data_IF_826430340254
#
_entry.id   IF_826430340254
#
_cell.length_a   1.000
_cell.length_b   1.000
_cell.length_c   1.000
_cell.angle_alpha   90.00
_cell.angle_beta   90.00
_cell.angle_gamma   90.00
#
_symmetry.space_group_name_H-M   'P 1'
#
loop_
_entity.id
_entity.type
_entity.pdbx_description
1 polymer ?
#
# COMPACT_ATOMS: atom_id res chain seq x y z
N UNK A 1 19.05 5.44 -18.00
CA UNK A 1 19.71 6.00 -16.95
C UNK A 1 21.18 5.62 -17.20
N UNK A 2 21.69 6.59 -16.71
CA UNK A 2 23.77 6.44 -16.42
C UNK A 2 24.39 5.10 -15.52
N UNK A 3 24.62 4.61 -15.44
CA UNK A 3 25.82 3.75 -14.77
C UNK A 3 25.91 4.37 -13.31
N UNK A 4 26.45 5.45 -13.52
CA UNK A 4 26.12 6.54 -12.25
C UNK A 4 24.43 6.78 -11.02
N UNK A 5 23.67 6.73 -11.77
CA UNK A 5 22.44 7.11 -11.48
C UNK A 5 22.59 5.54 -10.59
N UNK A 6 22.44 4.25 -11.82
CA UNK A 6 22.19 3.22 -10.74
C UNK A 6 23.18 3.02 -9.80
N UNK A 7 24.08 3.27 -9.46
CA UNK A 7 25.27 3.37 -8.46
C UNK A 7 25.20 4.14 -7.21
N UNK A 8 23.70 4.62 -6.86
CA UNK A 8 24.03 5.14 -5.59
C UNK A 8 22.15 5.18 -4.62
N UNK A 9 21.33 6.17 -5.31
CA UNK A 9 20.33 6.18 -4.82
C UNK A 9 19.10 5.31 -4.99
N UNK A 10 18.86 4.67 -6.81
CA UNK A 10 18.59 3.82 -6.83
C UNK A 10 18.49 2.18 -6.70
N UNK A 11 20.05 2.06 -5.83
CA UNK A 11 20.56 0.98 -5.55
C UNK A 11 20.09 0.86 -4.23
N UNK A 12 20.29 1.67 -3.99
CA UNK A 12 20.04 2.05 -1.78
C UNK A 12 18.84 1.56 -1.66
N UNK A 13 17.83 2.62 -2.93
CA UNK A 13 16.10 1.90 -2.70
C UNK A 13 15.64 1.24 -3.12
N UNK A 14 16.36 0.39 -4.21
CA UNK A 14 16.15 -1.21 -4.40
C UNK A 14 16.89 -2.22 -3.44
N UNK A 15 17.49 -1.96 -2.48
CA UNK A 15 17.73 -2.75 -1.73
C UNK A 15 16.94 -2.56 -0.18
N UNK A 16 16.85 -1.45 0.00
CA UNK A 16 15.67 -1.17 1.38
C UNK A 16 14.47 -2.05 0.82
N UNK A 17 14.11 -1.52 -0.34
CA UNK A 17 12.48 -2.79 -0.81
C UNK A 17 12.70 -3.92 -0.87
N UNK A 18 13.98 -4.45 -1.20
CA UNK A 18 14.61 -6.32 -0.68
C UNK A 18 14.52 -6.57 0.98
N UNK A 19 15.13 -5.75 1.44
CA UNK A 19 15.12 -5.71 2.94
C UNK A 19 13.72 -5.96 3.58
N UNK A 20 13.12 -4.96 2.95
CA UNK A 20 11.86 -4.96 3.86
C UNK A 20 10.56 -6.15 3.42
N UNK A 21 10.86 -6.59 2.20
CA UNK A 21 10.35 -7.64 2.08
C UNK A 21 11.28 -9.23 2.63
N UNK A 22 12.42 -8.87 3.01
CA UNK A 22 12.87 -10.16 3.87
C UNK A 22 12.80 -10.05 4.76
N UNK A 23 12.28 -9.01 5.74
CA UNK A 23 12.06 -9.16 7.58
C UNK A 23 10.75 -9.91 7.09
N UNK A 24 9.58 -9.64 6.24
CA UNK A 24 8.48 -10.50 6.05
C UNK A 24 8.64 -11.82 6.13
N UNK A 25 9.43 -12.64 4.91
CA UNK A 25 9.70 -14.07 5.13
C UNK A 25 10.70 -14.20 6.22
N UNK A 26 11.33 -13.66 6.98
CA UNK A 26 12.33 -14.13 7.90
C UNK A 26 10.83 -14.14 9.33
N UNK A 27 10.44 -13.06 9.83
CA UNK A 27 9.07 -13.24 10.37
C UNK A 27 8.08 -14.15 9.83
N UNK A 28 7.82 -13.92 9.21
CA UNK A 28 6.84 -15.83 9.00
C UNK A 28 7.71 -16.99 9.05
N UNK A 29 8.75 -17.18 8.28
CA UNK A 29 9.58 -18.43 8.62
C UNK A 29 9.85 -18.66 10.39
N UNK A 30 9.89 -17.53 11.34
CA UNK A 30 9.38 -17.68 12.74
C UNK A 30 8.19 -17.99 13.23
N UNK A 31 7.19 -17.51 12.57
CA UNK A 31 6.13 -18.01 13.16
C UNK A 31 5.01 -18.64 12.59
N UNK A 32 5.86 -19.80 11.52
CA UNK A 32 4.85 -20.69 11.44
C UNK A 32 3.94 -20.28 9.85
N UNK A 33 4.11 -18.77 9.59
CA UNK A 33 3.68 -18.31 8.27
C UNK A 33 4.12 -18.01 7.36
N UNK A 34 3.18 -18.20 6.02
CA UNK A 34 3.90 -18.74 4.99
C UNK A 34 4.30 -17.59 4.04
N UNK A 35 5.36 -16.72 3.44
CA UNK A 35 5.61 -16.07 3.08
C UNK A 35 7.18 -16.61 2.48
N UNK A 36 7.20 -16.80 1.22
CA UNK A 36 8.52 -16.80 0.57
C UNK A 36 9.07 -15.99 -0.20
N UNK A 37 10.04 -16.11 -0.95
CA UNK A 37 10.45 -14.73 -2.11
C UNK A 37 9.81 -14.61 -3.44
N UNK A 38 8.90 -16.16 -3.73
CA UNK A 38 7.96 -15.68 -5.01
C UNK A 38 6.99 -14.93 -4.94
N UNK A 39 6.52 -14.81 -3.05
CA UNK A 39 5.25 -14.23 -2.83
C UNK A 39 5.27 -12.84 -2.87
N UNK A 40 6.65 -12.14 -3.25
CA UNK A 40 7.24 -10.69 -3.57
C UNK A 40 7.39 -10.18 -4.97
N UNK A 41 6.44 -9.78 -5.60
CA UNK A 41 6.43 -8.86 -6.69
C UNK A 41 6.96 -7.56 -6.86
N UNK A 42 7.91 -7.09 -7.45
CA UNK A 42 8.48 -5.99 -7.35
C UNK A 42 7.44 -5.35 -8.60
N UNK A 43 7.52 -4.07 -8.26
CA UNK A 43 6.79 -3.09 -9.47
C UNK A 43 5.95 -3.34 -10.28
N UNK A 44 4.67 -3.59 -10.11
CA UNK A 44 4.02 -3.98 -10.64
C UNK A 44 2.68 -2.95 -11.10
N UNK A 45 2.37 -2.66 -12.18
CA UNK A 45 1.96 -1.91 -12.84
C UNK A 45 0.61 -1.94 -12.58
N UNK A 46 -0.33 -0.87 -12.02
CA UNK A 46 -1.54 -0.67 -12.36
C UNK A 46 -2.23 0.35 -13.17
N UNK A 47 -2.91 0.51 -13.85
CA UNK A 47 -3.53 1.13 -14.60
C UNK A 47 -5.02 1.57 -14.09
N UNK A 48 -5.54 3.05 -14.14
CA UNK A 48 -6.52 3.36 -13.99
C UNK A 48 -6.76 4.92 -14.71
N UNK A 49 -7.77 5.71 -14.47
CA UNK A 49 -8.18 6.81 -14.88
C UNK A 49 -8.91 7.53 -14.12
N UNK A 50 -8.74 8.61 -13.93
CA UNK A 50 -9.41 10.02 -13.31
C UNK A 50 -10.48 10.21 -13.57
N UNK A 51 -11.95 10.82 -13.67
CA UNK A 51 -13.04 11.34 -13.98
C UNK A 51 -12.00 13.05 -13.99
N UNK A 52 -11.79 13.47 -13.09
CA UNK A 52 -11.25 14.92 -13.08
C UNK A 52 -9.92 15.03 -14.44
N UNK A 53 -9.64 14.17 -14.86
CA UNK A 53 -8.53 13.86 -16.02
C UNK A 53 -8.87 13.44 -17.41
N UNK A 54 -10.02 14.29 -17.67
CA UNK A 54 -10.82 13.26 -18.78
C UNK A 54 -9.48 13.20 -20.22
N UNK A 55 -9.54 11.64 -20.45
CA UNK A 55 -8.39 10.48 -21.29
C UNK A 55 -7.17 10.53 -21.15
N UNK A 56 -6.65 10.88 -19.57
CA UNK A 56 -5.25 10.01 -19.38
C UNK A 56 -5.50 9.08 -18.93
N UNK A 57 -4.72 8.70 -19.24
CA UNK A 57 -4.00 6.88 -18.44
C UNK A 57 -3.45 7.03 -17.39
N UNK A 58 -3.56 6.70 -16.34
CA UNK A 58 -2.87 6.52 -14.98
C UNK A 58 -2.34 5.62 -14.77
N UNK A 59 -1.34 5.62 -14.02
CA UNK A 59 -0.66 4.18 -13.56
C UNK A 59 0.27 4.41 -12.19
N UNK A 60 -0.11 3.16 -11.08
CA UNK A 60 -0.10 2.59 -10.16
C UNK A 60 1.09 1.69 -9.76
N UNK A 61 2.49 2.26 -9.59
CA UNK A 61 3.12 1.20 -9.50
C UNK A 61 3.92 1.03 -7.72
N UNK A 62 3.64 0.39 -7.31
CA UNK A 62 3.57 0.06 -5.74
C UNK A 62 5.25 -0.55 -6.09
N UNK A 63 6.23 -0.18 -5.06
CA UNK A 63 7.49 -0.46 -4.97
C UNK A 63 7.57 -2.13 -4.74
N UNK A 64 6.44 -2.73 -3.95
CA UNK A 64 6.28 -4.39 -4.70
C UNK A 64 4.76 -4.47 -4.29
N UNK A 65 4.46 -5.60 -4.40
CA UNK A 65 3.59 -6.51 -4.10
C UNK A 65 3.89 -7.71 -3.20
N UNK A 66 2.95 -7.44 -1.78
CA UNK A 66 3.54 -9.04 -1.23
C UNK A 66 2.01 -9.94 -1.19
N UNK A 67 2.40 -11.11 -1.12
CA UNK A 67 1.25 -12.12 -0.62
C UNK A 67 1.72 -13.00 0.64
N UNK A 68 0.72 -13.15 1.69
CA UNK A 68 1.09 -13.39 2.92
C UNK A 68 0.70 -14.14 3.20
N UNK A 69 0.43 -15.22 4.08
CA UNK A 69 -0.63 -16.20 4.46
C UNK A 69 -0.30 -16.43 5.87
N UNK A 70 -1.14 -15.77 6.58
CA UNK A 70 -1.19 -15.59 8.01
C UNK A 70 -1.87 -16.71 8.60
N UNK A 71 -1.25 -17.86 9.65
CA UNK A 71 -1.50 -19.01 10.44
C UNK A 71 -1.74 -18.46 11.80
N UNK A 72 -3.45 -18.51 12.28
CA UNK A 72 -3.37 -18.99 14.29
C UNK A 72 -4.07 -20.22 14.18
N UNK A 73 -3.16 -21.02 14.42
CA UNK A 73 -3.60 -22.23 15.10
C UNK A 73 -4.02 -23.08 13.78
N UNK A 74 -5.46 -23.48 13.23
CA UNK A 74 -5.73 -24.23 11.87
C UNK A 74 -6.72 -22.81 11.58
N UNK A 75 -6.96 -21.88 11.73
CA UNK A 75 -6.96 -20.79 10.94
C UNK A 75 -5.67 -20.25 9.68
N UNK A 76 -6.06 -20.24 8.63
CA UNK A 76 -5.23 -19.88 7.76
C UNK A 76 -6.12 -18.44 6.88
N UNK A 77 -5.41 -17.31 7.17
CA UNK A 77 -5.92 -15.89 6.29
C UNK A 77 -5.50 -15.84 5.18
N UNK A 78 -5.30 -15.24 4.04
CA UNK A 78 -4.69 -14.67 3.17
C UNK A 78 -4.67 -13.11 2.98
N UNK A 79 -3.67 -12.62 3.11
CA UNK A 79 -3.23 -11.22 3.20
C UNK A 79 -2.35 -10.82 1.80
N UNK A 80 -2.64 -9.51 1.35
CA UNK A 80 -1.92 -9.04 0.38
C UNK A 80 -1.49 -7.75 0.77
N UNK A 81 -0.11 -7.24 0.20
CA UNK A 81 0.11 -6.14 0.87
C UNK A 81 0.25 -5.14 -0.50
N UNK A 82 0.34 -3.52 -0.54
CA UNK A 82 1.18 -2.79 -1.27
C UNK A 82 1.97 -2.49 -0.27
N UNK A 83 3.62 -2.54 -0.71
CA UNK A 83 4.79 -2.27 -0.17
C UNK A 83 5.35 -0.75 -0.72
N UNK A 84 5.16 0.46 -0.28
CA UNK A 84 6.03 1.63 -0.22
C UNK A 84 7.22 1.83 0.80
N UNK A 85 8.76 2.08 0.16
CA UNK A 85 9.46 2.21 1.02
C UNK A 85 9.53 3.69 0.38
N UNK A 86 9.95 4.76 1.56
CA UNK A 86 10.60 5.74 1.21
C UNK A 86 11.85 6.46 1.94
N UNK A 87 12.83 6.71 1.64
CA UNK A 87 14.02 6.96 1.57
C UNK A 87 14.61 8.30 2.37
N UNK A 88 13.52 8.75 2.33
CA UNK A 88 13.22 10.87 2.49
C UNK A 88 13.73 11.19 1.49
N UNK A 89 13.64 10.63 -0.01
CA UNK A 89 14.72 11.78 -0.58
C UNK A 89 13.73 12.48 -1.38
N UNK A 90 12.14 11.77 -1.10
CA UNK A 90 10.98 12.83 -1.56
C UNK A 90 10.43 13.61 -0.85
N UNK A 91 9.53 14.81 -1.25
CA UNK A 91 9.26 16.01 -0.54
C UNK A 91 8.11 14.86 0.21
N UNK A 92 7.60 15.45 1.24
CA UNK A 92 6.37 14.41 1.90
C UNK A 92 4.84 15.03 1.59
N UNK A 93 4.98 16.24 0.66
CA UNK A 93 4.01 16.19 -0.23
C UNK A 93 3.80 15.23 -1.48
N UNK A 94 4.85 14.74 -1.95
CA UNK A 94 4.58 13.81 -2.91
C UNK A 94 4.30 12.11 -2.04
N UNK A 95 5.25 12.43 -1.14
CA UNK A 95 4.60 10.91 -0.79
C UNK A 95 3.05 10.87 -0.26
N UNK A 96 2.38 11.97 0.10
CA UNK A 96 0.74 12.01 0.35
C UNK A 96 0.24 11.78 -0.97
N UNK A 97 0.83 12.33 -2.15
CA UNK A 97 0.36 12.43 -3.70
C UNK A 97 0.40 10.59 -4.21
N UNK A 98 0.93 9.67 -3.45
CA UNK A 98 1.38 8.59 -4.07
C UNK A 98 0.16 7.82 -3.05
N UNK A 99 -0.31 8.22 -1.79
CA UNK A 99 -1.30 8.05 -0.98
C UNK A 99 -2.40 8.55 -2.27
N UNK A 100 -3.00 9.58 -2.25
CA UNK A 100 -4.12 9.96 -3.08
C UNK A 100 -3.98 8.94 -4.50
N UNK A 101 -2.91 8.62 -5.05
CA UNK A 101 -3.53 7.84 -5.99
C UNK A 101 -4.01 6.99 -6.22
N UNK A 102 -3.65 6.03 -4.61
CA UNK A 102 -3.72 4.48 -4.10
C UNK A 102 -5.76 4.65 -3.92
N UNK A 103 -6.00 5.49 -3.20
CA UNK A 103 -7.37 5.90 -3.13
C UNK A 103 -8.01 6.34 -4.19
N UNK A 104 -7.26 7.11 -5.40
CA UNK A 104 -8.06 6.89 -6.48
C UNK A 104 -8.53 5.42 -7.02
N UNK A 105 -6.87 4.87 -7.12
CA UNK A 105 -7.08 3.46 -7.68
C UNK A 105 -8.28 2.59 -6.83
N UNK A 106 -8.20 2.72 -5.67
CA UNK A 106 -9.04 1.93 -4.97
C UNK A 106 -10.77 1.74 -5.13
N UNK A 107 -10.94 3.10 -5.58
CA UNK A 107 -12.57 3.40 -6.09
C UNK A 107 -12.76 3.40 -7.48
N UNK A 108 -11.83 3.47 -8.19
CA UNK A 108 -11.96 3.15 -9.66
C UNK A 108 -12.27 2.19 -10.51
N UNK A 109 -13.36 1.97 -11.29
CA UNK A 109 -14.49 1.36 -11.87
C UNK A 109 -14.57 1.43 -12.99
N UNK A 110 -14.20 0.69 -13.69
CA UNK A 110 -14.20 1.02 -15.69
C UNK A 110 -15.58 1.00 -15.81
N UNK A 111 -15.99 2.28 -16.67
CA UNK A 111 -17.22 2.20 -17.13
C UNK A 111 -17.54 1.31 -18.09
N UNK A 112 -18.47 -0.24 -18.68
CA UNK A 112 -18.59 -0.47 -19.28
C UNK A 112 -18.75 -0.04 -20.93
N UNK A 113 -17.60 -0.17 -22.13
CA UNK A 113 -18.18 0.32 -23.43
C UNK A 113 -19.30 0.57 -23.51
N UNK A 114 -20.29 1.24 -23.99
CA UNK A 114 -21.15 1.09 -24.37
C UNK A 114 -20.94 1.02 -25.99
N UNK A 115 -21.16 -0.29 -26.82
CA UNK A 115 -21.10 -0.12 -27.96
C UNK A 115 -22.54 0.38 -28.69
N UNK A 116 -21.79 1.61 -29.95
CA UNK A 116 -23.11 2.12 -30.94
C UNK A 116 -24.38 0.88 -30.83
N UNK A 117 -25.86 1.28 -31.02
CA UNK A 117 -26.59 0.95 -31.01
C UNK A 117 -27.55 -0.50 -30.45
N UNK A 118 -26.65 -1.12 -28.75
CA UNK A 118 -26.96 -1.76 -28.31
C UNK A 118 -28.52 -0.88 -27.14
N UNK A 119 -29.64 -1.31 -26.83
CA UNK A 119 -30.42 -0.93 -26.09
C UNK A 119 -30.24 -1.71 -24.85
N UNK A 120 -29.66 -1.16 -23.51
CA UNK A 120 -28.62 -1.40 -23.18
C UNK A 120 -29.54 -1.99 -22.17
N UNK A 121 -28.56 -3.15 -21.38
CA UNK A 121 -29.09 -4.51 -19.86
C UNK A 121 -29.02 -3.13 -19.05
N UNK A 122 -29.65 -3.19 -17.77
CA UNK A 122 -29.58 -2.65 -16.68
C UNK A 122 -28.63 -2.46 -16.31
N UNK A 123 -28.51 -1.16 -15.63
CA UNK A 123 -27.44 -0.56 -15.27
C UNK A 123 -25.99 -1.37 -14.04
N UNK A 124 -25.30 -2.30 -14.99
CA UNK A 124 -24.66 -3.17 -14.14
C UNK A 124 -23.66 -2.07 -13.19
N UNK A 125 -23.23 -2.13 -11.74
CA UNK A 125 -22.82 -1.77 -11.00
C UNK A 125 -21.30 -2.14 -11.28
N UNK A 126 -20.88 -1.11 -11.76
CA UNK A 126 -19.03 -1.34 -12.22
C UNK A 126 -18.52 -2.02 -10.77
N UNK A 127 -17.74 -2.79 -10.98
CA UNK A 127 -16.84 -3.09 -10.14
C UNK A 127 -15.62 -2.48 -10.03
N UNK A 128 -15.04 -2.18 -9.18
CA UNK A 128 -13.52 -2.05 -9.00
C UNK A 128 -12.65 -2.62 -9.32
N UNK A 129 -11.68 -1.95 -10.35
CA UNK A 129 -10.73 -2.42 -11.21
C UNK A 129 -9.98 -3.69 -10.65
N UNK A 130 -9.36 -3.05 -8.92
CA UNK A 130 -8.81 -3.87 -8.51
C UNK A 130 -9.55 -5.64 -8.06
N UNK A 131 -10.67 -5.41 -8.14
CA UNK A 131 -11.02 -7.08 -7.90
C UNK A 131 -10.78 -7.98 -8.90
N UNK A 132 -10.46 -7.93 -9.94
CA UNK A 132 -10.27 -8.57 -11.29
C UNK A 132 -8.65 -9.20 -11.02
N UNK A 133 -8.04 -8.54 -9.66
CA UNK A 133 -5.92 -8.86 -9.67
C UNK A 133 -6.71 -9.57 -7.98
N UNK A 134 -7.41 -9.13 -7.38
CA UNK A 134 -6.90 -9.29 -5.50
C UNK A 134 -8.50 -9.49 -5.21
N UNK A 135 -8.61 -10.31 -4.69
CA UNK A 135 -9.86 -10.93 -3.49
C UNK A 135 -10.53 -9.83 -2.46
N UNK A 136 -9.53 -8.86 -2.14
CA UNK A 136 -9.62 -7.59 -1.17
C UNK A 136 -8.31 -6.75 -1.36
N UNK A 137 -8.69 -5.60 -1.49
CA UNK A 137 -7.76 -4.41 -1.76
C UNK A 137 -6.59 -4.57 -1.04
N UNK A 138 -5.39 -4.98 -1.37
CA UNK A 138 -4.37 -4.96 -0.74
C UNK A 138 -3.78 -4.13 0.33
N UNK A 139 -3.51 -4.40 1.18
CA UNK A 139 -3.24 -3.16 2.38
C UNK A 139 -1.71 -2.74 1.97
N UNK A 140 -1.96 -1.19 2.21
CA UNK A 140 -0.81 -0.15 2.01
C UNK A 140 0.09 0.08 2.78
N UNK A 141 1.18 -0.40 2.85
CA UNK A 141 2.29 -0.78 4.11
C UNK A 141 3.50 0.97 3.13
N UNK A 142 3.79 1.21 4.24
CA UNK A 142 4.72 2.43 3.92
C UNK A 142 5.81 2.41 4.69
N UNK A 143 6.64 2.13 4.48
CA UNK A 143 7.84 1.87 5.16
C UNK A 143 9.02 2.97 5.04
N UNK A 144 9.47 3.10 6.27
CA UNK A 144 10.28 4.86 6.11
C UNK A 144 11.69 4.00 6.50
N UNK A 145 12.69 4.74 5.56
CA UNK A 145 14.28 4.75 6.00
C UNK A 145 15.31 5.30 5.49
N UNK A 146 16.59 5.48 6.06
CA UNK A 146 17.26 6.30 5.36
C UNK A 146 17.44 7.75 6.21
N UNK A 147 16.87 7.89 6.91
CA UNK A 147 17.10 9.30 8.04
C UNK A 147 16.48 9.03 9.34
N UNK A 148 17.04 9.97 10.19
CA UNK A 148 17.41 9.53 12.20
C UNK A 148 15.91 9.22 12.56
N UNK A 149 15.68 8.10 13.73
CA UNK A 149 14.31 8.50 14.09
C UNK A 149 13.11 9.38 14.49
N UNK A 150 13.77 10.39 15.22
CA UNK A 150 13.30 11.19 14.76
C UNK A 150 12.94 12.49 14.16
N UNK A 151 13.54 12.10 12.90
CA UNK A 151 13.00 12.79 11.55
C UNK A 151 12.04 11.89 10.78
N UNK A 152 11.86 10.63 10.90
CA UNK A 152 10.95 9.53 10.80
C UNK A 152 9.84 9.89 10.93
N UNK A 153 9.88 10.01 12.62
CA UNK A 153 8.78 10.14 13.58
C UNK A 153 7.85 11.49 13.04
N UNK A 154 8.75 12.52 13.08
CA UNK A 154 8.21 13.55 12.46
C UNK A 154 7.62 13.56 11.22
N UNK A 155 8.35 12.89 9.95
CA UNK A 155 7.58 12.75 8.53
C UNK A 155 6.50 11.65 8.78
N UNK A 156 6.40 10.87 9.24
CA UNK A 156 5.17 10.19 10.08
C UNK A 156 4.24 11.10 10.36
N UNK A 157 3.92 11.66 11.49
CA UNK A 157 3.20 13.27 11.37
C UNK A 157 2.68 14.20 10.59
N UNK A 158 3.68 14.39 9.75
CA UNK A 158 3.40 15.15 8.75
C UNK A 158 2.57 14.85 7.58
N UNK A 159 2.92 13.35 7.25
CA UNK A 159 2.00 12.75 6.35
C UNK A 159 0.55 11.96 6.87
N UNK A 160 0.31 12.18 7.94
CA UNK A 160 -1.03 11.88 8.49
C UNK A 160 -1.57 13.12 8.23
N UNK A 161 -1.19 14.39 8.79
CA UNK A 161 -1.68 15.62 8.74
C UNK A 161 -2.40 15.97 7.40
N UNK A 162 -1.17 15.71 6.27
CA UNK A 162 -1.68 15.69 4.84
C UNK A 162 -2.59 15.07 4.30
N UNK A 163 -2.48 13.73 5.26
CA UNK A 163 -3.93 12.68 4.47
C UNK A 163 -4.79 12.88 5.40
N UNK A 164 -5.12 13.64 6.53
CA UNK A 164 -6.43 13.93 7.08
C UNK A 164 -7.00 15.14 6.36
N UNK A 165 -6.03 15.85 5.59
CA UNK A 165 -6.30 16.97 4.76
C UNK A 165 -7.00 16.70 3.50
N UNK A 166 -6.62 15.46 2.76
CA UNK A 166 -7.10 15.45 0.83
C UNK A 166 -8.87 14.92 1.75
N UNK A 167 -9.81 15.68 0.89
CA UNK A 167 -10.93 15.04 0.98
C UNK A 167 -11.06 13.10 0.00
N UNK A 168 -9.97 13.06 -0.58
CA UNK A 168 -10.13 11.67 -1.29
C UNK A 168 -10.11 10.33 -0.08
N UNK A 169 -9.49 11.04 0.72
CA UNK A 169 -8.71 9.76 1.58
C UNK A 169 -9.85 10.39 3.02
N UNK A 170 -10.82 10.95 3.09
CA UNK A 170 -11.98 11.38 4.43
C UNK A 170 -12.58 10.09 4.15
N UNK A 171 -12.43 9.87 2.67
CA UNK A 171 -14.26 9.09 2.38
C UNK A 171 -14.15 7.47 2.00
N UNK A 172 -12.33 6.98 1.71
CA UNK A 172 -12.15 6.06 1.51
C UNK A 172 -11.87 4.77 2.44
N UNK A 173 -12.02 3.58 1.62
CA UNK A 173 -12.11 2.11 2.35
C UNK A 173 -10.62 1.77 2.73
N UNK A 174 -9.12 2.49 2.21
CA UNK A 174 -8.26 2.07 2.54
C UNK A 174 -7.38 1.89 3.78
N UNK A 175 -7.03 0.66 3.30
CA UNK A 175 -6.23 0.49 5.31
C UNK A 175 -4.79 0.83 4.76
N UNK A 176 -4.41 2.10 5.16
CA UNK A 176 -3.01 2.19 5.38
C UNK A 176 -2.36 2.58 6.58
N UNK A 177 -0.97 2.12 6.44
CA UNK A 177 -0.30 2.19 7.67
C UNK A 177 1.22 2.76 7.49
N UNK A 178 1.98 3.00 8.13
CA UNK A 178 3.31 3.90 7.84
C UNK A 178 4.18 3.66 8.88
N UNK A 179 5.63 2.53 8.74
CA UNK A 179 6.31 1.92 10.04
C UNK A 179 7.84 2.55 9.89
N UNK A 180 8.39 2.11 10.33
CA UNK A 180 10.31 2.35 9.68
C UNK A 180 10.32 0.82 9.58
N UNK A 181 11.44 0.94 8.69
CA UNK A 181 12.20 -0.59 8.50
C UNK A 181 13.31 -1.36 9.71
N UNK A 182 13.75 -0.17 10.21
CA UNK A 182 14.34 -0.88 11.95
C UNK A 182 13.28 -1.32 12.56
N UNK A 183 11.89 -1.16 12.87
CA UNK A 183 10.87 -1.73 13.53
C UNK A 183 10.43 -3.10 12.36
N UNK A 184 9.96 -2.91 10.94
CA UNK A 184 9.70 -3.82 10.68
C UNK A 184 10.56 -5.46 10.71
N UNK A 185 11.89 -5.10 10.44
CA UNK A 185 12.82 -6.12 11.18
C UNK A 185 13.62 -6.45 12.18
N UNK A 186 13.47 -5.74 13.39
CA UNK A 186 13.38 -5.98 14.50
C UNK A 186 12.30 -6.28 15.28
N UNK A 187 11.11 -6.20 14.82
CA UNK A 187 9.76 -6.41 15.57
C UNK A 187 8.66 -7.22 14.71
N UNK A 188 8.72 -7.10 13.42
CA UNK A 188 8.21 -7.97 12.38
C UNK A 188 6.89 -6.98 12.38
N UNK A 189 6.02 -7.53 11.39
CA UNK A 189 4.85 -6.71 10.55
C UNK A 189 3.39 -7.54 11.66
N UNK A 190 3.98 -8.10 12.57
CA UNK A 190 2.18 -8.50 13.40
C UNK A 190 2.81 -8.28 14.81
N UNK A 191 3.24 -7.22 14.96
CA UNK A 191 3.50 -6.47 16.28
C UNK A 191 3.12 -5.09 15.72
N UNK A 192 2.40 -4.79 17.13
CA UNK A 192 2.39 -3.08 17.18
C UNK A 192 3.15 -2.10 16.66
N UNK A 193 3.91 -1.67 15.42
CA UNK A 193 4.56 -1.18 14.79
C UNK A 193 3.93 0.09 13.57
N UNK A 194 3.14 -0.29 13.41
CA UNK A 194 2.37 0.03 12.27
C UNK A 194 1.43 1.42 12.84
N UNK A 195 2.05 3.31 12.53
CA UNK A 195 0.69 3.83 12.97
C UNK A 195 -0.06 3.92 11.74
N UNK A 196 -1.49 3.69 11.99
CA UNK A 196 -2.11 4.09 10.73
C UNK A 196 -2.38 5.26 9.99
N UNK A 197 -2.60 5.44 8.65
CA UNK A 197 -1.90 6.87 8.10
C UNK A 197 -3.25 7.58 8.32
N UNK A 198 -4.52 7.05 8.40
CA UNK A 198 -5.96 7.44 8.55
C UNK A 198 -6.12 7.50 10.04
N UNK A 199 -7.20 8.11 10.73
CA UNK A 199 -7.96 7.86 11.83
C UNK A 199 -6.66 7.95 13.24
N UNK A 200 -6.97 6.88 14.21
CA UNK A 200 -6.53 7.22 15.51
C UNK A 200 -4.94 6.64 15.28
N UNK A 201 -4.26 7.71 15.83
CA UNK A 201 -2.52 7.36 15.64
C UNK A 201 -2.04 6.24 16.53
N UNK A 202 -3.24 5.15 17.28
CA UNK A 202 -2.69 3.97 17.97
C UNK A 202 -1.89 2.68 17.01
N UNK A 203 -1.01 2.68 17.50
CA UNK A 203 0.20 1.98 16.93
C UNK A 203 -1.00 0.43 16.95
N UNK A 204 -0.58 0.15 15.53
CA UNK A 204 -1.59 -1.61 15.21
C UNK A 204 -0.53 -2.44 14.66
N UNK A 205 -0.87 -3.56 14.41
CA UNK A 205 0.01 -4.51 13.47
C UNK A 205 -0.61 -4.75 11.97
N UNK A 206 0.18 -5.26 10.80
CA UNK A 206 -0.19 -5.28 9.31
C UNK A 206 -1.33 -5.69 9.12
N UNK A 207 -2.11 -5.87 9.61
CA UNK A 207 -3.90 -6.11 9.54
C UNK A 207 -4.27 -4.98 9.29
N UNK A 208 -4.04 -3.68 9.48
CA UNK A 208 -4.25 -2.34 9.91
C UNK A 208 -6.08 -2.60 10.27
N UNK A 209 -6.62 -2.81 10.75
CA UNK A 209 -7.67 -3.09 11.23
C UNK A 209 -8.72 -1.70 10.84
N UNK A 210 -9.41 -1.78 10.54
CA UNK A 210 -10.01 -0.48 10.11
C UNK A 210 -11.39 -0.14 11.92
N UNK A 211 -11.57 1.01 12.18
CA UNK A 211 -12.77 0.79 13.20
C UNK A 211 -13.48 -0.73 12.15
N UNK A 212 -13.79 -1.12 13.50
CA UNK A 212 -15.07 -2.09 13.35
C UNK A 212 -16.53 -1.10 12.52
N UNK A 213 -16.95 -1.32 11.24
CA UNK A 213 -18.14 -0.46 11.26
C UNK A 213 -19.03 -1.62 12.31
N UNK A 214 -19.58 -0.86 13.46
CA UNK A 214 -20.40 -1.51 13.98
C UNK A 214 -21.61 -2.27 13.62
N UNK A 215 -21.56 -3.38 13.76
CA UNK A 215 -22.39 -3.95 12.80
C UNK A 215 -23.38 -3.64 13.29
N UNK A 216 -24.82 -3.29 12.22
CA UNK A 216 -25.50 -2.84 11.93
C UNK A 216 -26.25 -3.51 12.29
#
# INVERSE_FOLDING_TARGET
>A
MSPEAALGPLQEHTLAVVESGAAFVEHARRLGHECGPLDWSPEIAHYYRDESRPGEELCLVPDAVLSYVHTAGKQRTLLTFFVEVDRTQMTIARLAQKLHAYAAYHEYAPQPQMTKGTRGPRRQVALPAWRYRYPAFPRLLLVLTGASEDRLARRIADLRSLAASDPALATTALRAGVTTLDQLRNRGPFQPIFTPVLGAAEPVDAWIRGPLAAAA
#
